data_IF_205732916166
#
_entry.id   IF_205732916166
#
_cell.length_a   1.000
_cell.length_b   1.000
_cell.length_c   1.000
_cell.angle_alpha   90.00
_cell.angle_beta   90.00
_cell.angle_gamma   90.00
#
_symmetry.space_group_name_H-M   'P 1'
#
loop_
_entity.id
_entity.type
_entity.pdbx_description
1 polymer ?
#
# COMPACT_ATOMS: atom_id res chain seq x y z
N UNK A 1 32.63 70.14 69.05
CA UNK A 1 31.47 69.42 69.39
C UNK A 1 30.14 68.86 68.28
N UNK A 2 30.27 69.76 67.54
CA UNK A 2 29.31 69.14 66.15
C UNK A 2 29.81 68.21 65.36
N UNK A 3 30.97 68.12 65.02
CA UNK A 3 31.74 66.84 64.06
C UNK A 3 31.45 65.54 65.01
N UNK A 4 31.93 65.22 66.53
CA UNK A 4 31.31 64.11 66.99
C UNK A 4 29.93 63.53 66.95
N UNK A 5 29.14 64.83 67.24
CA UNK A 5 27.77 64.02 66.92
C UNK A 5 27.20 64.00 65.55
N UNK A 6 27.61 64.22 64.64
CA UNK A 6 27.30 64.20 62.94
C UNK A 6 28.03 62.23 63.02
N UNK A 7 29.07 62.11 63.13
CA UNK A 7 29.47 60.98 63.19
C UNK A 7 28.57 59.60 63.61
N UNK A 8 28.11 59.88 65.08
CA UNK A 8 27.46 59.37 66.13
C UNK A 8 25.72 59.14 65.36
N UNK A 9 25.85 59.85 65.08
CA UNK A 9 24.18 59.98 63.93
C UNK A 9 24.07 59.28 62.96
N UNK A 10 25.36 59.52 62.32
CA UNK A 10 25.68 58.63 60.88
C UNK A 10 25.27 57.40 60.88
N UNK A 11 26.24 56.26 61.94
CA UNK A 11 26.71 55.62 62.97
C UNK A 11 25.68 54.79 63.36
N UNK A 12 24.70 55.49 63.84
CA UNK A 12 23.42 54.87 64.20
C UNK A 12 21.80 54.47 63.08
N UNK A 13 22.03 55.21 62.22
CA UNK A 13 21.55 55.27 60.69
C UNK A 13 22.19 54.20 59.81
N UNK A 14 23.46 54.01 59.87
CA UNK A 14 23.82 53.18 58.96
C UNK A 14 23.58 52.23 59.86
N UNK A 15 23.82 51.45 61.57
CA UNK A 15 23.69 50.31 61.98
C UNK A 15 22.06 49.81 62.00
N UNK A 16 20.77 50.82 62.21
CA UNK A 16 19.66 50.59 61.99
C UNK A 16 19.36 50.34 60.63
N UNK A 17 19.98 51.06 59.56
CA UNK A 17 19.97 50.35 58.43
C UNK A 17 20.13 49.01 58.14
N UNK A 18 21.45 48.60 58.63
CA UNK A 18 21.84 47.30 58.28
C UNK A 18 20.96 46.27 59.05
N UNK A 19 20.51 46.56 60.31
CA UNK A 19 19.76 45.95 60.90
C UNK A 19 18.12 45.86 60.56
N UNK A 20 17.49 46.50 59.93
CA UNK A 20 16.50 46.02 59.42
C UNK A 20 16.74 45.71 58.05
N UNK A 21 17.93 45.54 57.15
CA UNK A 21 17.97 44.98 56.19
C UNK A 21 18.37 43.17 56.28
N UNK A 22 19.06 43.19 57.66
CA UNK A 22 19.20 41.76 58.02
C UNK A 22 17.67 41.11 58.30
N UNK A 23 17.24 41.84 59.09
CA UNK A 23 16.06 41.23 59.49
C UNK A 23 14.61 41.25 58.51
N UNK A 24 14.79 41.78 57.78
CA UNK A 24 13.62 41.49 55.93
C UNK A 24 14.72 40.14 55.50
N UNK A 25 15.45 40.39 55.02
CA UNK A 25 16.27 39.19 54.81
C UNK A 25 16.28 37.69 55.40
N UNK A 26 16.43 37.62 57.17
CA UNK A 26 15.75 37.07 58.00
C UNK A 26 14.24 36.40 58.00
N UNK A 27 13.53 37.16 57.66
CA UNK A 27 11.98 37.33 57.64
C UNK A 27 11.57 36.59 56.05
N UNK A 28 12.38 36.42 55.08
CA UNK A 28 12.37 36.37 53.69
C UNK A 28 12.65 34.55 54.13
N UNK A 29 14.17 34.34 54.71
CA UNK A 29 14.16 33.08 54.97
C UNK A 29 13.81 32.23 56.11
N UNK A 30 12.57 32.71 56.57
CA UNK A 30 11.82 32.27 57.99
C UNK A 30 10.79 32.19 57.43
N UNK A 31 10.25 32.57 56.10
CA UNK A 31 8.85 32.46 55.44
C UNK A 31 9.13 31.27 54.18
N UNK A 32 10.22 30.87 53.91
CA UNK A 32 10.64 30.07 53.03
C UNK A 32 10.37 28.58 53.35
N UNK A 33 9.50 28.17 52.70
CA UNK A 33 9.01 26.96 53.12
C UNK A 33 9.77 25.65 52.40
N UNK A 34 10.93 25.50 53.06
CA UNK A 34 12.39 24.35 53.04
C UNK A 34 11.63 22.89 52.70
N UNK A 35 10.32 22.99 53.95
CA UNK A 35 10.04 21.53 53.67
C UNK A 35 9.05 21.01 52.27
N UNK A 36 8.39 22.14 52.19
CA UNK A 36 7.73 22.03 50.60
C UNK A 36 8.68 21.68 49.52
N UNK A 37 9.52 22.69 49.24
CA UNK A 37 10.87 22.81 48.20
C UNK A 37 11.60 21.11 48.68
N UNK A 38 11.87 21.11 49.48
CA UNK A 38 12.09 19.56 50.12
C UNK A 38 11.44 18.42 49.41
N UNK A 39 10.28 18.34 49.84
CA UNK A 39 9.36 17.49 49.82
C UNK A 39 9.07 17.26 47.88
N UNK A 40 8.99 18.58 47.31
CA UNK A 40 9.20 18.70 46.01
C UNK A 40 10.06 18.21 45.12
N UNK A 41 11.44 18.63 45.18
CA UNK A 41 12.32 17.99 44.64
C UNK A 41 12.54 16.66 45.20
N UNK A 42 12.15 15.98 45.88
CA UNK A 42 12.15 14.01 46.22
C UNK A 42 11.07 13.51 45.51
N UNK A 43 10.05 14.23 45.45
CA UNK A 43 8.97 13.94 44.15
C UNK A 43 9.16 13.87 42.51
N UNK A 44 9.63 15.08 42.76
CA UNK A 44 9.58 15.66 41.17
C UNK A 44 11.34 14.24 40.77
N UNK A 45 12.09 14.35 41.40
CA UNK A 45 13.04 13.41 41.78
C UNK A 45 13.01 11.60 41.59
N UNK A 46 11.99 11.44 42.46
CA UNK A 46 11.95 9.98 42.34
C UNK A 46 10.83 9.76 41.23
N UNK A 47 9.65 10.62 40.59
CA UNK A 47 9.32 10.68 38.90
C UNK A 47 10.13 10.29 38.33
N UNK A 48 11.44 10.98 37.77
CA UNK A 48 12.41 11.18 36.68
C UNK A 48 12.89 9.93 36.87
N UNK A 49 13.31 9.26 38.19
CA UNK A 49 13.73 8.11 37.91
C UNK A 49 12.71 6.92 37.49
N UNK A 50 11.84 6.86 37.91
CA UNK A 50 10.28 6.40 37.47
C UNK A 50 10.20 6.54 35.88
N UNK A 51 10.12 7.35 35.24
CA UNK A 51 9.78 7.78 33.92
C UNK A 51 10.79 7.06 33.36
N UNK A 52 12.18 7.24 33.99
CA UNK A 52 14.00 6.97 33.60
C UNK A 52 13.61 5.80 33.09
N UNK A 53 13.25 4.75 34.07
CA UNK A 53 13.39 3.21 34.25
C UNK A 53 12.15 2.64 32.97
N UNK A 54 10.75 3.38 33.46
CA UNK A 54 10.52 2.94 32.21
C UNK A 54 10.19 2.91 31.11
N UNK A 55 11.10 4.18 30.53
CA UNK A 55 11.72 4.25 29.16
C UNK A 55 12.48 3.60 28.90
N UNK A 56 13.81 3.49 29.99
CA UNK A 56 14.52 2.40 29.55
C UNK A 56 13.74 0.94 29.54
N UNK A 57 12.95 0.68 30.18
CA UNK A 57 12.54 -0.42 29.74
C UNK A 57 11.77 -0.85 28.36
N UNK A 58 10.86 0.18 28.22
CA UNK A 58 10.43 0.27 26.57
C UNK A 58 11.77 -0.31 25.55
N UNK A 59 12.64 0.90 25.86
CA UNK A 59 13.84 0.56 25.08
C UNK A 59 14.39 -0.61 25.05
N UNK A 60 14.47 -1.41 25.59
CA UNK A 60 14.92 -2.95 25.69
C UNK A 60 14.03 -3.89 25.07
N UNK A 61 12.87 -3.76 25.35
CA UNK A 61 11.99 -4.33 24.92
C UNK A 61 11.40 -4.38 23.45
N UNK A 62 11.33 -3.06 23.07
CA UNK A 62 11.46 -2.50 21.63
C UNK A 62 12.81 -3.14 20.87
N UNK A 63 13.98 -3.30 21.47
CA UNK A 63 15.37 -3.32 20.54
C UNK A 63 15.26 -4.70 20.81
N UNK A 64 14.68 -5.47 21.97
CA UNK A 64 14.42 -7.41 21.23
C UNK A 64 13.77 -7.76 20.44
N UNK A 65 12.61 -6.61 20.39
CA UNK A 65 11.33 -7.47 19.39
C UNK A 65 11.83 -6.99 17.96
N UNK A 66 12.57 -6.02 17.87
CA UNK A 66 13.00 -5.41 16.32
C UNK A 66 14.27 -6.33 15.85
N UNK A 67 15.52 -6.74 16.99
CA UNK A 67 16.26 -7.83 16.84
C UNK A 67 16.19 -9.41 16.15
N UNK A 68 14.60 -10.10 16.75
CA UNK A 68 13.72 -10.44 16.60
C UNK A 68 13.06 -10.55 15.83
N UNK A 69 12.80 -10.22 15.41
CA UNK A 69 12.02 -10.00 13.59
C UNK A 69 12.47 -10.02 12.22
N UNK A 70 13.84 -9.18 12.76
CA UNK A 70 15.22 -9.16 11.66
C UNK A 70 15.98 -10.36 11.58
N UNK A 71 16.06 -11.40 12.87
CA UNK A 71 16.94 -12.36 12.82
C UNK A 71 15.96 -13.73 12.07
N UNK A 72 14.58 -13.56 12.42
CA UNK A 72 14.12 -14.52 12.05
C UNK A 72 13.79 -14.72 10.42
N UNK A 73 14.44 -13.15 10.05
CA UNK A 73 14.02 -13.32 8.27
C UNK A 73 15.36 -13.24 7.49
N UNK A 74 16.53 -13.35 8.09
CA UNK A 74 17.59 -13.81 7.82
C UNK A 74 18.07 -15.67 7.00
N UNK A 75 16.81 -16.73 7.76
CA UNK A 75 16.94 -17.63 7.63
C UNK A 75 15.97 -17.99 6.03
N UNK A 76 15.43 -16.67 5.35
CA UNK A 76 15.18 -16.26 4.11
C UNK A 76 16.19 -16.53 2.97
N UNK A 77 16.94 -16.92 2.36
CA UNK A 77 17.82 -16.95 1.71
C UNK A 77 17.94 -16.25 0.41
N UNK A 78 16.67 -15.47 0.41
CA UNK A 78 16.12 -14.71 -0.78
C UNK A 78 17.14 -13.50 -0.37
N UNK A 79 16.94 -12.59 0.38
CA UNK A 79 17.69 -11.34 0.36
C UNK A 79 18.89 -11.47 0.50
N UNK A 80 19.87 -10.12 -0.12
CA UNK A 80 21.21 -9.83 0.09
C UNK A 80 21.36 -9.47 1.37
N UNK A 81 22.15 -10.21 2.37
CA UNK A 81 22.59 -9.78 3.56
C UNK A 81 22.66 -8.10 4.10
N UNK A 82 23.50 -7.59 2.97
CA UNK A 82 23.41 -6.35 3.34
C UNK A 82 22.26 -5.01 3.07
N UNK A 83 21.27 -5.34 2.59
CA UNK A 83 19.60 -5.00 2.80
C UNK A 83 18.97 -5.28 3.86
N UNK A 84 19.12 -6.36 4.40
CA UNK A 84 18.54 -6.59 5.53
C UNK A 84 19.11 -5.88 6.70
N UNK A 85 20.43 -5.44 7.00
CA UNK A 85 21.41 -5.05 7.53
C UNK A 85 21.22 -3.39 7.58
N UNK A 86 20.67 -3.28 6.36
CA UNK A 86 20.59 -1.30 6.30
C UNK A 86 19.05 -1.01 6.92
N UNK A 87 17.67 -2.18 6.48
CA UNK A 87 16.90 -1.84 7.18
C UNK A 87 16.61 -2.21 8.48
N UNK A 88 17.23 -3.34 9.31
CA UNK A 88 17.32 -2.89 10.49
C UNK A 88 18.48 -2.54 11.56
N UNK A 89 19.04 -1.64 10.45
CA UNK A 89 19.95 -0.15 11.07
C UNK A 89 18.87 0.94 11.64
N UNK A 90 18.69 0.88 9.94
CA UNK A 90 17.09 2.46 10.23
C UNK A 90 16.09 2.04 10.83
N UNK A 91 15.63 0.99 11.15
CA UNK A 91 14.42 0.32 12.08
C UNK A 91 14.61 1.04 13.16
N UNK A 92 16.03 0.48 13.78
CA UNK A 92 16.37 1.02 14.78
C UNK A 92 16.54 2.03 15.36
N UNK A 93 17.38 2.80 14.46
CA UNK A 93 17.41 4.52 14.50
C UNK A 93 16.35 5.21 14.52
N UNK A 94 15.25 4.91 13.93
CA UNK A 94 13.74 5.55 14.03
C UNK A 94 13.18 5.34 15.35
N UNK A 95 13.36 3.97 15.80
CA UNK A 95 12.69 3.57 17.35
C UNK A 95 13.68 4.34 18.17
N UNK A 96 14.70 4.24 17.98
CA UNK A 96 15.55 5.21 18.96
C UNK A 96 15.20 6.74 18.93
N UNK A 97 15.03 7.22 17.92
CA UNK A 97 14.86 8.83 17.60
C UNK A 97 13.73 9.15 18.65
N UNK A 98 12.18 8.03 18.14
CA UNK A 98 10.89 7.95 19.07
C UNK A 98 11.21 7.75 20.23
N UNK A 99 11.84 7.26 21.20
CA UNK A 99 11.84 6.74 22.48
C UNK A 99 12.69 7.88 22.82
N UNK A 100 13.82 8.60 22.72
CA UNK A 100 14.13 9.64 23.42
C UNK A 100 13.62 11.07 22.49
N UNK A 101 12.64 11.37 22.06
CA UNK A 101 11.49 12.62 21.97
C UNK A 101 10.24 12.60 22.84
N UNK A 102 9.54 11.14 22.90
CA UNK A 102 8.97 10.89 24.05
C UNK A 102 9.36 11.19 25.44
N UNK A 103 10.74 10.63 25.59
CA UNK A 103 11.59 10.77 26.79
C UNK A 103 11.47 12.34 27.59
N UNK A 104 12.30 13.08 26.52
CA UNK A 104 12.53 14.22 26.49
C UNK A 104 11.22 15.09 26.75
N UNK A 105 10.07 14.92 26.20
CA UNK A 105 8.61 15.32 26.22
C UNK A 105 8.44 15.33 27.85
N UNK A 106 8.34 14.00 28.36
CA UNK A 106 7.86 13.04 29.37
C UNK A 106 8.71 14.05 30.34
N UNK A 107 9.93 14.19 30.72
CA UNK A 107 11.41 14.44 31.02
C UNK A 107 11.04 16.75 31.36
N UNK A 108 10.55 17.41 30.20
CA UNK A 108 10.44 18.62 30.28
C UNK A 108 9.08 18.92 30.99
N UNK A 109 7.86 17.87 30.67
CA UNK A 109 6.82 18.07 31.49
C UNK A 109 6.72 18.25 33.27
N UNK A 110 7.39 16.85 33.25
CA UNK A 110 7.70 16.75 34.94
C UNK A 110 8.32 17.67 35.61
N UNK A 111 9.43 18.49 34.70
CA UNK A 111 9.85 19.60 35.32
C UNK A 111 9.35 20.68 35.31
N UNK A 112 7.85 20.93 34.81
CA UNK A 112 7.01 21.71 34.70
C UNK A 112 7.03 23.38 33.80
N UNK A 113 8.05 22.49 32.49
CA UNK A 113 8.08 23.48 31.59
C UNK A 113 6.85 23.35 30.70
N UNK A 114 6.54 24.73 30.63
CA UNK A 114 5.38 24.82 29.13
C UNK A 114 5.78 24.26 27.85
N UNK A 115 5.33 22.63 27.70
CA UNK A 115 5.25 21.86 25.94
C UNK A 115 4.57 22.24 25.64
N UNK A 116 2.88 23.11 25.33
CA UNK A 116 1.83 23.57 24.62
C UNK A 116 2.53 23.79 23.10
N UNK A 117 3.73 24.78 23.31
CA UNK A 117 4.39 24.96 21.79
C UNK A 117 5.12 24.06 21.15
N UNK A 118 5.40 23.26 21.99
CA UNK A 118 6.34 21.89 21.29
C UNK A 118 4.99 20.67 20.91
N UNK A 119 4.33 20.97 21.54
CA UNK A 119 2.98 19.66 21.37
C UNK A 119 2.59 20.62 19.58
N UNK A 120 2.60 21.58 19.59
CA UNK A 120 2.01 22.50 18.48
C UNK A 120 2.84 22.05 17.55
N UNK A 121 3.86 22.47 17.61
CA UNK A 121 5.15 22.28 16.23
C UNK A 121 4.87 20.79 16.18
N UNK A 122 5.01 19.90 17.03
CA UNK A 122 5.14 18.39 16.66
C UNK A 122 4.03 17.95 16.28
N UNK A 123 2.92 18.53 16.28
CA UNK A 123 1.45 18.16 15.77
C UNK A 123 1.29 18.31 13.78
N UNK A 124 2.21 19.91 13.78
CA UNK A 124 2.14 20.32 12.14
C UNK A 124 3.05 19.25 12.16
N UNK A 125 4.26 18.89 12.50
CA UNK A 125 5.23 17.93 11.62
C UNK A 125 4.49 16.79 11.53
N UNK A 126 3.61 16.32 12.52
CA UNK A 126 3.11 15.21 12.26
C UNK A 126 2.37 15.19 11.22
N UNK A 127 1.54 16.27 10.61
CA UNK A 127 0.72 16.43 9.58
C UNK A 127 1.58 16.39 8.67
N UNK A 128 2.52 17.25 7.87
CA UNK A 128 3.52 16.96 7.46
C UNK A 128 4.12 15.61 6.74
N UNK A 129 4.65 14.98 7.92
CA UNK A 129 4.99 13.12 7.93
C UNK A 129 3.90 12.88 7.06
N UNK A 130 2.28 13.32 7.68
CA UNK A 130 1.34 11.90 7.40
C UNK A 130 1.17 12.07 5.99
N UNK A 131 1.05 13.21 5.71
CA UNK A 131 1.04 13.25 4.46
C UNK A 131 1.61 12.89 3.16
N UNK A 132 2.96 13.19 3.49
CA UNK A 132 4.26 12.41 2.76
C UNK A 132 4.56 10.77 2.86
N UNK A 133 3.83 10.33 3.70
CA UNK A 133 3.58 9.01 4.22
C UNK A 133 2.07 8.27 3.49
N UNK A 134 1.29 9.47 3.23
CA UNK A 134 -0.06 8.80 2.36
C UNK A 134 -0.37 7.70 1.89
N UNK A 135 0.73 7.97 0.69
CA UNK A 135 1.07 6.87 -0.28
C UNK A 135 1.20 5.38 0.25
N UNK A 136 2.03 5.24 0.89
CA UNK A 136 2.35 4.31 1.81
C UNK A 136 1.57 3.63 2.42
N UNK A 137 0.55 4.35 3.11
CA UNK A 137 -0.51 3.64 4.25
C UNK A 137 -1.51 3.13 2.95
N UNK A 138 -2.14 3.97 1.60
CA UNK A 138 -2.88 3.88 1.38
C UNK A 138 -2.78 2.59 0.01
N UNK A 139 -0.96 2.48 -0.02
CA UNK A 139 -0.82 1.27 -0.88
C UNK A 139 -1.00 -0.33 -0.01
N UNK A 140 -0.80 -0.27 1.31
CA UNK A 140 -0.86 -1.20 2.55
C UNK A 140 -1.67 -1.78 2.40
N UNK A 141 -3.12 -0.67 2.58
CA UNK A 141 -4.34 -0.56 3.21
C UNK A 141 -5.33 -1.33 1.98
N UNK A 142 -4.87 -0.46 0.50
CA UNK A 142 -5.64 -1.45 -0.68
C UNK A 142 -5.12 -2.90 -0.54
N UNK A 143 -3.35 -3.11 -0.69
CA UNK A 143 -3.26 -4.49 -0.32
C UNK A 143 -4.39 -5.33 0.45
N UNK A 144 -4.36 -5.19 1.36
CA UNK A 144 -4.95 -5.80 2.99
C UNK A 144 -6.34 -6.14 2.04
N UNK A 145 -7.03 -5.10 1.28
CA UNK A 145 -8.74 -5.37 1.08
C UNK A 145 -8.70 -6.26 0.09
N UNK A 146 -8.04 -6.28 -1.31
CA UNK A 146 -7.22 -6.55 -2.28
C UNK A 146 -6.82 -8.23 -1.94
N UNK A 147 -5.84 -8.84 -0.87
CA UNK A 147 -6.08 -10.02 -0.35
C UNK A 147 -7.30 -10.47 0.43
N UNK A 148 -7.92 -9.42 1.07
CA UNK A 148 -9.00 -9.72 2.19
C UNK A 148 -10.31 -10.34 1.08
N UNK A 149 -10.50 -9.61 0.02
CA UNK A 149 -11.91 -9.78 -0.76
C UNK A 149 -11.31 -10.86 -2.31
N UNK A 150 -10.51 -11.61 -1.72
CA UNK A 150 -9.29 -12.46 -2.98
C UNK A 150 -9.70 -12.12 -4.39
N UNK A 151 -9.63 -10.45 -4.65
CA UNK A 151 -9.63 -10.11 -6.20
C UNK A 151 -8.95 -10.96 -7.06
N UNK A 152 -7.53 -11.16 -6.74
CA UNK A 152 -7.02 -12.31 -7.15
C UNK A 152 -5.95 -12.89 -6.35
N UNK A 153 -5.35 -13.93 -6.88
CA UNK A 153 -4.37 -14.66 -6.25
C UNK A 153 -3.12 -14.79 -6.94
N UNK A 154 -1.97 -15.18 -6.40
CA UNK A 154 -0.90 -15.31 -7.60
C UNK A 154 -1.02 -16.84 -8.35
N UNK A 155 -0.45 -16.49 -9.50
CA UNK A 155 -1.10 -17.41 -10.72
C UNK A 155 -2.05 -17.45 -11.79
N UNK A 156 -3.30 -16.39 -11.18
CA UNK A 156 -3.95 -15.82 -11.80
C UNK A 156 -3.70 -14.75 -13.06
N UNK A 157 -4.40 -15.08 -14.07
CA UNK A 157 -4.49 -13.73 -15.20
C UNK A 157 -4.84 -13.32 -15.14
N UNK A 158 -4.68 -11.31 -14.97
CA UNK A 158 -5.52 -10.28 -14.73
C UNK A 158 -5.32 -9.11 -15.58
N UNK A 159 -6.46 -8.19 -15.49
CA UNK A 159 -5.66 -7.31 -16.87
C UNK A 159 -6.17 -5.95 -15.38
N UNK A 160 -4.98 -4.96 -15.54
CA UNK A 160 -4.99 -3.73 -14.35
C UNK A 160 -4.97 -2.70 -15.52
N UNK A 161 -5.84 -2.04 -15.46
CA UNK A 161 -5.20 -1.02 -16.34
C UNK A 161 -5.42 -1.13 -17.58
N UNK A 162 -3.87 -0.65 -18.17
CA UNK A 162 -3.59 -1.72 -19.64
C UNK A 162 -2.39 -2.32 -19.69
N UNK A 163 -2.43 -3.00 -18.62
CA UNK A 163 -1.30 -4.44 -18.32
C UNK A 163 -1.84 -5.49 -18.15
N UNK A 164 -1.81 -6.37 -18.87
CA UNK A 164 -2.20 -7.68 -19.16
C UNK A 164 -1.50 -9.10 -18.74
N UNK A 165 -1.45 -9.82 -18.06
CA UNK A 165 -0.94 -10.87 -17.53
C UNK A 165 -0.15 -11.53 -16.33
N UNK A 166 0.27 -12.69 -16.13
CA UNK A 166 0.03 -13.85 -14.87
C UNK A 166 0.45 -12.25 -13.42
N UNK A 167 -0.39 -12.82 -12.13
CA UNK A 167 0.04 -12.39 -11.17
C UNK A 167 0.88 -13.01 -10.92
N UNK A 168 2.67 -12.58 -10.86
CA UNK A 168 4.24 -13.32 -10.47
C UNK A 168 3.38 -13.10 -8.87
N UNK A 169 3.41 -12.08 -8.35
CA UNK A 169 3.72 -12.14 -7.03
C UNK A 169 2.87 -11.14 -6.64
N UNK A 170 2.67 -10.85 -5.14
CA UNK A 170 2.16 -10.37 -4.31
C UNK A 170 1.85 -9.91 -3.09
N UNK A 171 2.51 -8.10 -3.00
CA UNK A 171 2.97 -8.02 -1.75
C UNK A 171 2.31 -6.90 -0.97
N UNK A 172 2.44 -6.42 0.30
CA UNK A 172 1.66 -5.14 0.94
C UNK A 172 1.86 -4.01 0.27
N UNK A 173 2.55 -3.65 -0.22
CA UNK A 173 3.02 -2.27 -1.49
C UNK A 173 2.51 -2.32 -2.51
N UNK A 174 2.99 -3.60 -3.08
CA UNK A 174 2.92 -3.54 -4.57
C UNK A 174 2.77 -5.12 -5.62
N UNK A 175 1.96 -5.41 -6.53
CA UNK A 175 1.52 -6.13 -7.04
C UNK A 175 2.75 -6.83 -8.27
N UNK A 176 2.84 -7.50 -8.29
CA UNK A 176 3.71 -7.79 -9.33
C UNK A 176 2.95 -8.77 -10.80
N UNK A 177 3.16 -8.25 -12.08
CA UNK A 177 2.14 -9.03 -12.95
C UNK A 177 3.51 -9.57 -13.97
N UNK A 178 3.92 -10.43 -14.70
CA UNK A 178 4.24 -11.06 -15.68
C UNK A 178 3.58 -10.95 -16.68
N UNK A 179 3.77 -10.09 -17.55
CA UNK A 179 2.99 -10.16 -19.48
C UNK A 179 3.35 -10.83 -20.18
N UNK A 180 2.58 -11.15 -21.16
CA UNK A 180 2.65 -11.85 -21.96
C UNK A 180 4.33 -11.95 -22.85
N UNK A 181 4.58 -10.84 -23.22
CA UNK A 181 5.77 -10.45 -23.89
C UNK A 181 7.42 -10.74 -22.97
N UNK A 182 6.79 -11.43 -21.54
CA UNK A 182 7.90 -11.40 -20.80
C UNK A 182 8.01 -10.16 -19.41
N UNK A 183 7.46 -8.94 -19.84
CA UNK A 183 7.48 -7.86 -19.12
C UNK A 183 7.74 -7.82 -17.36
N UNK A 184 8.07 -7.34 -16.83
CA UNK A 184 7.65 -7.24 -15.05
C UNK A 184 6.98 -6.75 -15.26
N UNK A 185 5.81 -6.36 -14.59
CA UNK A 185 5.42 -4.80 -14.28
C UNK A 185 5.16 -4.70 -12.47
N UNK A 186 5.88 -3.73 -11.80
CA UNK A 186 5.84 -3.53 -10.63
C UNK A 186 4.59 -2.42 -10.38
N UNK A 187 3.36 -2.72 -9.28
CA UNK A 187 2.36 -1.40 -9.68
C UNK A 187 2.36 -1.08 -8.11
N UNK A 188 2.33 -0.25 -7.62
CA UNK A 188 1.39 0.31 -6.66
C UNK A 188 0.48 -0.46 -6.07
N UNK A 189 -0.22 -1.05 -5.35
CA UNK A 189 -1.21 -0.99 -4.54
C UNK A 189 -2.40 -0.20 -5.04
N UNK A 190 -1.95 1.01 -5.00
CA UNK A 190 -2.90 2.46 -4.58
C UNK A 190 -3.57 2.41 -6.16
N UNK A 191 -2.75 1.76 -7.02
CA UNK A 191 -2.79 2.27 -8.46
C UNK A 191 -3.89 1.12 -9.13
N UNK A 192 -4.21 0.61 -8.10
CA UNK A 192 -4.95 -0.64 -8.59
C UNK A 192 -6.22 0.03 -8.59
N UNK A 193 -7.39 0.48 -9.28
CA UNK A 193 -8.49 0.81 -9.18
C UNK A 193 -9.43 0.12 -9.55
N UNK A 194 -9.35 -0.71 -10.93
CA UNK A 194 -10.34 -2.09 -11.29
C UNK A 194 -9.07 -3.18 -11.81
N UNK A 195 -9.81 -4.13 -11.41
CA UNK A 195 -9.00 -5.48 -11.34
C UNK A 195 -10.27 -6.45 -12.45
N UNK A 196 -9.66 -6.82 -13.26
CA UNK A 196 -10.39 -7.79 -14.52
C UNK A 196 -9.95 -9.23 -14.13
N UNK A 197 -10.43 -10.05 -13.12
CA UNK A 197 -9.81 -11.31 -13.22
C UNK A 197 -10.26 -11.98 -14.38
N UNK A 198 -9.54 -12.92 -15.47
CA UNK A 198 -9.83 -13.69 -16.32
C UNK A 198 -9.41 -14.85 -16.16
N UNK A 199 -9.49 -15.48 -14.68
CA UNK A 199 -8.68 -16.80 -14.52
C UNK A 199 -10.27 -16.73 -13.24
N UNK A 200 -11.08 -16.67 -12.83
CA UNK A 200 -12.55 -17.36 -12.00
C UNK A 200 -13.06 -17.54 -12.73
N UNK A 201 -13.75 -16.94 -13.68
CA UNK A 201 -14.88 -17.31 -15.25
C UNK A 201 -14.37 -18.49 -16.30
N UNK A 202 -15.53 -18.51 -16.56
CA UNK A 202 -15.58 -19.25 -18.30
C UNK A 202 -15.02 -17.98 -19.15
N UNK A 203 -13.62 -18.12 -20.15
CA UNK A 203 -14.06 -17.31 -21.25
C UNK A 203 -14.41 -17.38 -22.76
N UNK A 204 -15.15 -16.22 -23.30
CA UNK A 204 -15.39 -16.47 -24.16
C UNK A 204 -14.73 -16.30 -25.39
N UNK A 205 -14.68 -17.11 -26.35
CA UNK A 205 -13.92 -17.08 -27.51
C UNK A 205 -14.85 -17.14 -28.64
N UNK A 206 -14.91 -15.54 -29.14
CA UNK A 206 -15.72 -15.40 -30.15
C UNK A 206 -15.19 -15.36 -31.63
N UNK A 207 -16.19 -16.11 -32.50
CA UNK A 207 -15.62 -16.50 -33.61
C UNK A 207 -16.88 -15.41 -34.72
N UNK A 208 -16.17 -15.00 -35.83
CA UNK A 208 -17.10 -14.17 -36.25
C UNK A 208 -16.40 -14.60 -38.41
N UNK A 209 -17.67 -15.09 -38.50
CA UNK A 209 -17.31 -15.32 -40.18
C UNK A 209 -17.99 -14.56 -41.04
N UNK A 210 -17.46 -13.74 -41.78
CA UNK A 210 -17.74 -12.98 -42.80
C UNK A 210 -18.30 -14.00 -43.83
N UNK A 211 -20.14 -13.16 -44.04
CA UNK A 211 -20.65 -13.45 -44.73
C UNK A 211 -21.59 -12.34 -45.68
N UNK A 212 -22.14 -13.13 -47.11
CA UNK A 212 -22.62 -12.17 -47.55
C UNK A 212 -24.50 -11.86 -47.69
N UNK A 213 -24.83 -10.90 -48.06
CA UNK A 213 -26.19 -11.01 -47.64
C UNK A 213 -26.57 -11.75 -48.24
N UNK A 214 -26.81 -12.29 -49.33
CA UNK A 214 -27.46 -13.04 -50.54
C UNK A 214 -27.02 -14.60 -50.08
N UNK A 215 -26.29 -15.14 -49.29
CA UNK A 215 -26.01 -16.47 -48.65
C UNK A 215 -27.15 -17.36 -48.32
N UNK A 216 -27.49 -18.39 -48.29
CA UNK A 216 -27.96 -19.51 -47.69
C UNK A 216 -27.60 -19.34 -46.37
N UNK A 217 -28.43 -18.72 -45.56
CA UNK A 217 -27.94 -19.00 -44.06
C UNK A 217 -28.07 -20.05 -43.01
N UNK A 218 -29.22 -20.59 -43.14
CA UNK A 218 -29.87 -21.82 -42.81
C UNK A 218 -28.41 -22.90 -43.42
N UNK A 219 -28.05 -23.40 -44.24
CA UNK A 219 -27.38 -24.39 -45.01
C UNK A 219 -25.85 -23.46 -44.30
N UNK A 220 -25.30 -22.07 -43.84
CA UNK A 220 -24.26 -21.78 -43.38
C UNK A 220 -24.51 -22.71 -42.05
N UNK A 221 -25.65 -21.85 -41.12
CA UNK A 221 -25.84 -22.26 -39.81
C UNK A 221 -25.28 -24.13 -40.09
N UNK A 222 -26.12 -24.86 -40.76
CA UNK A 222 -25.97 -26.39 -40.84
C UNK A 222 -24.67 -26.73 -40.70
N UNK A 223 -23.54 -25.90 -41.86
CA UNK A 223 -22.29 -26.35 -41.64
C UNK A 223 -21.29 -26.34 -40.25
N UNK A 224 -22.21 -25.03 -40.09
CA UNK A 224 -21.49 -24.64 -38.11
C UNK A 224 -22.14 -25.74 -37.47
N UNK A 225 -22.81 -26.34 -37.36
CA UNK A 225 -23.81 -27.24 -36.36
C UNK A 225 -23.01 -28.91 -36.13
N UNK A 226 -22.60 -28.84 -37.93
CA UNK A 226 -21.92 -30.39 -37.88
C UNK A 226 -20.30 -30.03 -37.77
N UNK A 227 -19.81 -28.77 -37.95
CA UNK A 227 -18.58 -28.86 -37.12
C UNK A 227 -18.19 -28.50 -36.04
N UNK A 228 -18.82 -28.18 -35.30
CA UNK A 228 -19.44 -28.02 -33.44
C UNK A 228 -19.21 -29.56 -32.70
N UNK A 229 -20.28 -30.38 -33.48
CA UNK A 229 -20.77 -31.62 -33.23
C UNK A 229 -19.39 -32.42 -33.14
N UNK A 230 -18.24 -32.22 -34.47
CA UNK A 230 -17.24 -32.92 -35.02
C UNK A 230 -16.18 -32.47 -34.08
N UNK A 231 -15.94 -31.08 -33.63
CA UNK A 231 -14.41 -30.48 -33.45
C UNK A 231 -14.60 -30.00 -32.01
N UNK A 232 -15.87 -29.94 -31.08
CA UNK A 232 -16.22 -30.23 -29.66
C UNK A 232 -15.22 -30.78 -28.72
N UNK A 233 -15.56 -32.03 -28.80
CA UNK A 233 -14.99 -33.16 -27.73
C UNK A 233 -13.55 -33.00 -28.31
N UNK A 234 -12.95 -32.59 -28.94
CA UNK A 234 -11.59 -32.65 -29.05
C UNK A 234 -10.50 -32.09 -28.39
N UNK A 235 -11.69 -30.81 -27.67
CA UNK A 235 -11.47 -29.76 -26.41
C UNK A 235 -11.69 -30.06 -25.19
N UNK A 236 -11.37 -30.70 -24.60
CA UNK A 236 -11.10 -30.59 -23.20
C UNK A 236 -11.68 -29.12 -21.94
N UNK A 237 -11.23 -27.93 -22.98
CA UNK A 237 -10.78 -26.81 -22.00
C UNK A 237 -12.19 -26.46 -22.68
N UNK A 238 -13.09 -27.01 -23.81
CA UNK A 238 -14.57 -26.11 -23.83
C UNK A 238 -15.65 -26.39 -22.58
N UNK A 239 -15.91 -25.46 -22.18
CA UNK A 239 -17.02 -25.74 -20.92
C UNK A 239 -18.46 -25.53 -20.79
N UNK A 240 -18.59 -25.16 -22.04
CA UNK A 240 -20.05 -25.18 -22.85
C UNK A 240 -19.90 -25.44 -24.06
N UNK A 241 -21.25 -25.62 -24.67
CA UNK A 241 -21.51 -26.22 -25.81
C UNK A 241 -21.48 -24.79 -26.50
N UNK A 242 -21.08 -24.74 -28.03
CA UNK A 242 -21.03 -23.53 -29.02
C UNK A 242 -22.50 -23.52 -29.34
N UNK A 243 -22.40 -21.68 -28.71
CA UNK A 243 -23.34 -21.20 -29.24
C UNK A 243 -23.60 -20.12 -30.62
N UNK A 244 -24.45 -20.63 -31.36
CA UNK A 244 -24.57 -20.07 -32.79
C UNK A 244 -25.80 -18.63 -32.61
N UNK A 245 -24.98 -17.76 -32.52
CA UNK A 245 -25.48 -16.51 -32.89
C UNK A 245 -26.96 -15.88 -33.77
N UNK A 246 -25.72 -16.44 -35.38
CA UNK A 246 -26.59 -16.32 -36.39
C UNK A 246 -25.93 -14.85 -36.73
N UNK A 247 -26.27 -14.56 -37.77
CA UNK A 247 -25.83 -13.14 -38.63
C UNK A 247 -26.19 -11.82 -37.57
N UNK A 248 -24.85 -11.22 -37.57
CA UNK A 248 -24.77 -10.12 -36.94
C UNK A 248 -24.11 -8.97 -37.56
N UNK A 249 -24.80 -8.16 -37.82
CA UNK A 249 -24.06 -6.32 -38.56
C UNK A 249 -23.08 -6.16 -37.68
N UNK A 250 -21.81 -5.91 -38.20
CA UNK A 250 -20.46 -5.62 -37.98
C UNK A 250 -19.98 -4.22 -38.59
N UNK A 251 -19.04 -2.78 -37.50
CA UNK A 251 -18.54 -2.27 -38.73
C UNK A 251 -17.87 -2.65 -39.94
N UNK A 252 -17.32 -3.84 -39.84
CA UNK A 252 -16.30 -4.70 -40.87
C UNK A 252 -17.36 -5.49 -42.04
N UNK A 253 -18.93 -5.18 -41.83
CA UNK A 253 -19.92 -5.94 -42.54
C UNK A 253 -20.82 -7.10 -41.77
N UNK A 254 -21.29 -7.82 -42.68
CA UNK A 254 -22.38 -8.89 -42.11
C UNK A 254 -21.11 -10.10 -41.66
N UNK A 255 -21.65 -10.85 -40.36
CA UNK A 255 -20.39 -11.96 -39.37
C UNK A 255 -21.76 -12.61 -39.19
N UNK A 256 -21.90 -14.32 -39.52
CA UNK A 256 -21.98 -15.13 -38.54
C UNK A 256 -21.37 -15.55 -37.50
N UNK A 257 -22.10 -15.26 -36.02
CA UNK A 257 -21.64 -15.29 -35.08
C UNK A 257 -21.07 -16.35 -33.96
N UNK A 258 -20.35 -17.04 -33.98
CA UNK A 258 -20.56 -18.44 -32.97
C UNK A 258 -19.47 -17.93 -31.80
N UNK A 259 -20.19 -18.47 -30.66
CA UNK A 259 -19.64 -18.44 -28.89
C UNK A 259 -19.48 -19.47 -28.59
N UNK A 260 -17.90 -19.66 -28.15
CA UNK A 260 -17.24 -20.88 -27.08
C UNK A 260 -16.74 -20.55 -26.26
N UNK A 261 -17.80 -21.15 -25.06
CA UNK A 261 -16.53 -20.81 -23.40
C UNK A 261 -15.78 -22.15 -23.29
N UNK A 262 -14.53 -21.24 -22.86
CA UNK A 262 -13.41 -21.92 -22.55
C UNK A 262 -12.92 -21.76 -21.21
N UNK A 263 -11.87 -22.37 -20.78
CA UNK A 263 -11.03 -22.50 -19.57
C UNK A 263 -10.72 -21.13 -19.88
N UNK A 264 -10.19 -20.57 -18.93
CA UNK A 264 -8.59 -19.26 -18.95
C UNK A 264 -7.22 -19.81 -19.65
N UNK A 265 -7.13 -19.14 -21.05
CA UNK A 265 -6.01 -19.43 -22.09
C UNK A 265 -6.02 -20.30 -23.16
N UNK A 266 -6.92 -21.33 -23.10
CA UNK A 266 -7.37 -21.84 -24.25
C UNK A 266 -8.30 -21.20 -25.26
N UNK A 267 -9.10 -19.72 -24.87
CA UNK A 267 -9.66 -18.77 -25.71
C UNK A 267 -8.94 -19.07 -27.07
N UNK A 268 -7.87 -18.48 -27.16
CA UNK A 268 -6.81 -18.25 -28.58
C UNK A 268 -6.73 -19.43 -29.34
N UNK A 269 -6.47 -20.60 -28.86
CA UNK A 269 -6.10 -21.88 -29.70
C UNK A 269 -7.77 -22.61 -29.97
N UNK A 270 -8.66 -22.43 -29.08
CA UNK A 270 -9.93 -23.07 -29.71
C UNK A 270 -10.48 -22.21 -30.62
N UNK A 271 -10.36 -20.63 -30.74
CA UNK A 271 -10.77 -19.42 -31.74
C UNK A 271 -10.46 -19.66 -32.66
N UNK A 272 -8.60 -20.08 -32.77
CA UNK A 272 -8.22 -20.32 -34.51
C UNK A 272 -8.63 -21.59 -34.88
N UNK A 273 -8.32 -22.68 -34.42
CA UNK A 273 -8.87 -24.14 -34.84
C UNK A 273 -10.12 -23.78 -35.18
N UNK A 274 -11.51 -23.64 -34.78
CA UNK A 274 -12.57 -23.49 -34.69
C UNK A 274 -12.80 -22.76 -36.30
N UNK A 275 -12.26 -21.13 -36.28
CA UNK A 275 -12.25 -20.45 -37.23
C UNK A 275 -11.73 -21.56 -38.62
N UNK A 276 -10.91 -21.91 -38.40
CA UNK A 276 -10.08 -22.47 -39.43
C UNK A 276 -10.80 -23.96 -39.94
N UNK A 277 -11.59 -24.55 -39.09
CA UNK A 277 -12.21 -25.62 -39.48
C UNK A 277 -12.96 -25.27 -39.98
N UNK A 278 -14.22 -24.26 -39.67
CA UNK A 278 -15.24 -23.59 -40.17
C UNK A 278 -15.06 -23.02 -41.86
N UNK A 279 -13.98 -22.45 -42.34
CA UNK A 279 -13.82 -22.07 -43.40
C UNK A 279 -13.56 -22.86 -44.30
N UNK A 280 -13.00 -23.94 -44.11
CA UNK A 280 -12.43 -24.95 -44.34
C UNK A 280 -13.79 -25.79 -44.68
N UNK A 281 -14.79 -26.24 -43.88
CA UNK A 281 -16.14 -26.82 -43.68
C UNK A 281 -17.20 -25.97 -44.93
N UNK A 282 -17.17 -24.64 -44.32
CA UNK A 282 -18.15 -23.57 -45.82
C UNK A 282 -17.52 -23.86 -47.15
N UNK A 283 -16.02 -24.40 -47.20
CA UNK A 283 -15.38 -23.81 -48.99
C UNK A 283 -16.04 -25.26 -49.50
N UNK A 284 -15.71 -26.37 -48.56
CA UNK A 284 -16.45 -27.70 -49.52
C UNK A 284 -17.73 -28.07 -49.22
N UNK A 285 -18.73 -27.06 -48.97
CA UNK A 285 -19.97 -27.02 -49.09
C UNK A 285 -20.77 -26.02 -50.05
N UNK A 286 -19.39 -25.36 -51.01
CA UNK A 286 -19.46 -24.30 -52.25
C UNK A 286 -20.01 -23.16 -51.45
N UNK A 287 -20.04 -22.54 -50.33
CA UNK A 287 -19.92 -21.29 -50.02
C UNK A 287 -18.98 -20.53 -50.26
N UNK A 288 -18.82 -19.24 -50.65
CA UNK A 288 -18.11 -18.08 -51.09
C UNK A 288 -17.95 -17.46 -49.99
N UNK A 289 -16.48 -17.24 -49.03
CA UNK A 289 -16.77 -16.48 -47.95
C UNK A 289 -16.15 -15.24 -48.63
N UNK A 290 -16.77 -13.99 -48.41
CA UNK A 290 -16.60 -12.71 -48.72
C UNK A 290 -15.01 -12.67 -48.28
N UNK A 291 -14.17 -11.87 -49.06
CA UNK A 291 -12.17 -12.12 -49.09
C UNK A 291 -12.67 -10.27 -47.71
N UNK A 292 -12.10 -10.62 -46.50
CA UNK A 292 -12.31 -9.27 -45.55
C UNK A 292 -11.60 -8.28 -46.47
N UNK A 293 -12.28 -7.03 -46.55
CA UNK A 293 -12.55 -5.79 -47.04
C UNK A 293 -11.14 -4.86 -46.35
N UNK A 294 -9.55 -5.57 -46.56
CA UNK A 294 -8.49 -4.66 -46.48
C UNK A 294 -8.43 -3.75 -47.17
N UNK A 295 -9.06 -2.84 -46.05
CA UNK A 295 -9.33 -1.06 -46.53
C UNK A 295 -7.92 -0.59 -47.06
N UNK A 296 -7.28 -0.75 -48.34
CA UNK A 296 -6.23 -0.54 -49.24
C UNK A 296 -6.04 0.81 -48.95
N UNK A 297 -6.99 1.70 -48.86
CA UNK A 297 -7.42 3.14 -49.22
C UNK A 297 -7.33 3.98 -48.35
N UNK A 298 -6.20 3.95 -47.52
CA UNK A 298 -5.64 4.85 -46.17
C UNK A 298 -4.33 5.03 -46.84
N UNK A 299 -4.64 6.73 -48.00
CA UNK A 299 -3.23 7.18 -48.66
C UNK A 299 -3.59 8.30 -47.47
#
# INVERSE_FOLDING_TARGET
MGILLNFWLESNIITKKVSTDTNIFKKYIDNFNWDELFSKFITTTILLLLVSLLFYIFYYIGKKIIKRAFKKNRLVESLSSGRINTAYTLSQNIFHYFILFFYFYAVLSLLGIPIGSLIAGAGIMGVAIGLGAQGFVTDVVTGFFILLEQQFTVGDDVKIGNISGKVAAFGLRTTQILDYDGTLHYIPNRSITIVSNLSRNDMRAQIDIHVKPNQDFDKIKTVIQNVNKSLTPKFDDITKKPQILGVVETPNGLVDRVIIFTKNGAQAPVQRAFLAKYLEALKQAGLEMPISPINLSAK
#
